data_IF_528584057701
#
_entry.id   IF_528584057701
#
_cell.length_a   1.000
_cell.length_b   1.000
_cell.length_c   1.000
_cell.angle_alpha   90.00
_cell.angle_beta   90.00
_cell.angle_gamma   90.00
#
_symmetry.space_group_name_H-M   'P 1'
#
loop_
_entity.id
_entity.type
_entity.pdbx_description
1 polymer ?
#
# COMPACT_ATOMS: atom_id res chain seq x y z
N UNK A 1 8.02 17.74 -14.73
CA UNK A 1 8.11 16.99 -16.25
C UNK A 1 9.23 16.61 -17.08
N UNK A 2 9.93 17.51 -16.56
CA UNK A 2 11.71 17.70 -16.99
C UNK A 2 12.42 16.48 -16.30
N UNK A 3 12.50 16.30 -15.01
CA UNK A 3 12.69 15.30 -13.99
C UNK A 3 12.17 14.11 -14.64
N UNK A 4 11.34 13.91 -15.15
CA UNK A 4 10.71 12.74 -15.13
C UNK A 4 11.10 12.21 -16.54
N UNK A 5 11.48 12.98 -17.39
CA UNK A 5 12.10 12.82 -19.09
C UNK A 5 13.26 12.26 -18.72
N UNK A 6 14.11 12.90 -17.74
CA UNK A 6 15.73 12.86 -17.50
C UNK A 6 15.68 11.19 -16.74
N UNK A 7 15.07 10.82 -16.09
CA UNK A 7 14.60 9.64 -15.17
C UNK A 7 14.31 8.56 -16.35
N UNK A 8 13.31 9.00 -16.88
CA UNK A 8 13.04 7.88 -18.04
C UNK A 8 13.91 7.39 -19.29
N UNK A 9 15.17 8.68 -19.46
CA UNK A 9 16.02 8.32 -20.55
C UNK A 9 16.92 7.91 -19.53
N UNK A 10 17.22 8.03 -18.61
CA UNK A 10 18.54 7.10 -17.37
C UNK A 10 17.92 5.64 -17.54
N UNK A 11 16.67 5.29 -17.14
CA UNK A 11 15.94 4.12 -16.65
C UNK A 11 15.94 3.44 -18.59
N UNK A 12 15.85 4.23 -19.44
CA UNK A 12 15.82 3.00 -20.99
C UNK A 12 17.54 3.06 -20.95
N UNK A 13 18.10 3.91 -20.64
CA UNK A 13 19.55 3.83 -21.04
C UNK A 13 20.16 2.16 -19.83
N UNK A 14 20.13 2.51 -18.69
CA UNK A 14 20.19 1.14 -18.22
C UNK A 14 19.67 -0.04 -18.20
N UNK A 15 18.68 -0.31 -19.01
CA UNK A 15 17.86 -1.18 -19.06
C UNK A 15 18.10 -2.22 -20.79
N UNK A 16 18.68 -0.94 -21.72
CA UNK A 16 18.77 -1.24 -22.72
C UNK A 16 20.89 -2.24 -22.78
N UNK A 17 21.18 -1.32 -21.72
CA UNK A 17 22.49 -1.66 -21.96
C UNK A 17 22.42 -2.93 -20.58
N UNK A 18 22.34 -2.93 -19.27
CA UNK A 18 22.48 -4.29 -18.19
C UNK A 18 21.09 -4.62 -18.37
N UNK A 19 19.99 -4.24 -18.63
CA UNK A 19 19.24 -5.31 -18.42
C UNK A 19 19.15 -6.29 -20.11
N UNK A 20 19.09 -5.82 -21.05
CA UNK A 20 19.55 -6.74 -22.07
C UNK A 20 20.82 -7.57 -21.76
N UNK A 21 21.93 -7.10 -21.60
CA UNK A 21 22.48 -8.11 -21.22
C UNK A 21 22.56 -9.34 -20.12
N UNK A 22 21.99 -8.48 -18.79
CA UNK A 22 21.30 -9.64 -17.93
C UNK A 22 20.68 -10.29 -18.12
N UNK A 23 19.26 -10.15 -18.92
CA UNK A 23 18.12 -11.21 -19.69
C UNK A 23 19.14 -12.03 -20.55
N UNK A 24 19.82 -11.86 -21.49
CA UNK A 24 20.70 -12.78 -22.50
C UNK A 24 21.54 -13.26 -22.00
N UNK A 25 22.15 -13.11 -21.32
CA UNK A 25 23.61 -13.88 -20.74
C UNK A 25 23.39 -14.67 -19.57
N UNK A 26 23.13 -14.09 -18.24
CA UNK A 26 22.82 -14.23 -16.51
C UNK A 26 21.22 -14.99 -16.57
N UNK A 27 20.12 -14.78 -17.13
CA UNK A 27 19.21 -15.60 -16.80
C UNK A 27 18.97 -16.83 -17.48
N UNK A 28 18.63 -17.95 -16.88
CA UNK A 28 18.49 -18.97 -17.28
C UNK A 28 16.62 -19.40 -17.49
N UNK A 29 16.75 -18.64 -19.22
CA UNK A 29 15.62 -18.74 -20.09
C UNK A 29 16.23 -19.82 -21.73
N UNK A 30 14.87 -21.10 -21.42
CA UNK A 30 14.99 -21.56 -22.70
C UNK A 30 15.18 -20.68 -24.38
N UNK A 31 15.87 -21.26 -24.72
CA UNK A 31 16.43 -20.54 -26.05
C UNK A 31 15.07 -20.52 -26.73
N UNK A 32 13.96 -21.65 -26.69
CA UNK A 32 13.00 -21.20 -27.89
C UNK A 32 12.25 -19.62 -27.04
N UNK A 33 12.44 -19.50 -25.67
CA UNK A 33 11.74 -18.42 -25.06
C UNK A 33 12.41 -17.30 -24.90
N UNK A 34 13.94 -16.90 -25.34
CA UNK A 34 14.54 -15.99 -25.36
C UNK A 34 14.21 -14.56 -26.41
N UNK A 35 13.64 -14.70 -27.60
CA UNK A 35 12.75 -13.95 -28.30
C UNK A 35 12.00 -13.24 -27.62
N UNK A 36 11.00 -13.96 -27.08
CA UNK A 36 9.43 -13.38 -26.57
C UNK A 36 10.00 -12.90 -25.47
N UNK A 37 10.80 -13.26 -24.55
CA UNK A 37 11.66 -12.14 -23.58
C UNK A 37 11.58 -11.04 -23.60
N UNK A 38 12.81 -10.90 -24.88
CA UNK A 38 13.39 -9.67 -25.20
C UNK A 38 12.15 -8.78 -25.48
N UNK A 39 11.17 -8.81 -26.23
CA UNK A 39 9.99 -8.42 -26.40
C UNK A 39 9.21 -7.70 -25.41
N UNK A 40 9.07 -8.67 -24.50
CA UNK A 40 8.30 -8.29 -23.45
C UNK A 40 9.05 -7.36 -22.58
N UNK A 41 10.60 -7.66 -23.12
CA UNK A 41 11.47 -6.25 -21.63
C UNK A 41 10.56 -5.17 -22.75
N UNK A 42 11.29 -5.34 -24.18
CA UNK A 42 11.07 -3.86 -24.48
C UNK A 42 9.95 -3.11 -24.60
N UNK A 43 8.13 -3.85 -24.30
CA UNK A 43 7.30 -3.49 -24.33
C UNK A 43 6.83 -3.13 -22.66
N UNK A 44 7.36 -4.15 -21.82
CA UNK A 44 7.75 -3.33 -20.41
C UNK A 44 8.08 -2.13 -20.33
N UNK A 45 9.17 -1.75 -20.82
CA UNK A 45 10.53 -0.63 -20.68
C UNK A 45 9.47 0.69 -21.47
N UNK A 46 9.03 0.31 -22.46
CA UNK A 46 7.73 1.41 -23.30
C UNK A 46 6.57 1.73 -21.83
N UNK A 47 6.35 1.02 -21.64
CA UNK A 47 4.95 1.10 -20.34
C UNK A 47 5.55 1.94 -19.09
N UNK A 48 6.36 1.16 -18.68
CA UNK A 48 7.45 1.95 -17.79
C UNK A 48 7.19 3.76 -17.82
N UNK A 49 8.43 3.73 -18.77
CA UNK A 49 8.54 5.59 -19.34
C UNK A 49 7.30 6.04 -19.57
N UNK A 50 6.17 5.62 -20.42
CA UNK A 50 4.48 6.29 -20.22
C UNK A 50 4.27 6.30 -18.90
N UNK A 51 4.53 5.79 -18.08
CA UNK A 51 3.95 5.71 -16.47
C UNK A 51 4.37 6.96 -15.74
N UNK A 52 6.04 6.71 -15.84
CA UNK A 52 6.74 7.85 -15.64
C UNK A 52 6.61 9.48 -16.46
N UNK A 53 5.93 9.28 -17.69
CA UNK A 53 5.63 10.40 -17.64
C UNK A 53 4.35 11.07 -17.56
N UNK A 54 3.28 10.22 -17.42
CA UNK A 54 1.88 10.14 -16.23
C UNK A 54 1.80 10.39 -14.95
N UNK A 55 3.55 11.02 -13.96
CA UNK A 55 3.59 10.85 -12.88
C UNK A 55 2.86 12.55 -12.33
N UNK A 56 3.26 13.14 -13.71
CA UNK A 56 2.65 14.88 -12.70
C UNK A 56 1.40 15.26 -13.54
N UNK A 57 0.34 14.67 -14.32
CA UNK A 57 -0.85 14.67 -14.78
C UNK A 57 -1.30 13.67 -13.57
N UNK A 58 -1.20 12.44 -13.01
CA UNK A 58 -1.95 11.84 -11.61
C UNK A 58 -1.52 13.46 -10.58
N UNK A 59 -0.31 13.45 -10.19
CA UNK A 59 -0.07 14.49 -9.36
C UNK A 59 -0.95 15.84 -9.48
N UNK A 60 -1.23 16.10 -10.91
CA UNK A 60 -2.63 17.59 -11.28
C UNK A 60 -3.84 17.42 -10.37
N UNK A 61 -4.44 15.93 -10.63
CA UNK A 61 -5.50 15.30 -10.69
C UNK A 61 -5.75 15.74 -9.02
N UNK A 62 -4.83 14.67 -8.58
CA UNK A 62 -4.62 14.86 -7.22
C UNK A 62 -4.84 16.28 -6.20
N UNK A 63 -4.05 17.31 -6.52
CA UNK A 63 -3.69 18.20 -6.40
C UNK A 63 -5.08 19.70 -6.32
N UNK A 64 -5.94 18.97 -7.08
CA UNK A 64 -7.25 19.19 -7.62
C UNK A 64 -7.80 18.71 -7.13
N UNK A 65 -8.20 17.67 -6.08
CA UNK A 65 -9.24 16.88 -5.46
C UNK A 65 -9.95 16.53 -6.32
N UNK A 66 -9.51 16.53 -7.80
CA UNK A 66 -10.65 15.24 -8.92
C UNK A 66 -10.89 14.18 -8.76
N UNK A 67 -10.67 13.52 -7.62
CA UNK A 67 -10.20 12.51 -7.21
C UNK A 67 -11.88 11.16 -7.63
N UNK A 68 -13.01 11.64 -8.51
CA UNK A 68 -13.92 11.12 -9.37
C UNK A 68 -13.45 10.76 -10.73
N UNK A 69 -12.94 11.67 -11.22
CA UNK A 69 -11.78 11.60 -12.61
C UNK A 69 -10.92 10.24 -12.63
N UNK A 70 -10.10 10.34 -11.29
CA UNK A 70 -9.45 9.07 -11.05
C UNK A 70 -9.48 7.80 -10.82
N UNK A 71 -10.87 7.86 -10.46
CA UNK A 71 -11.69 6.73 -10.07
C UNK A 71 -11.73 6.15 -11.48
N UNK A 72 -12.77 7.22 -12.36
CA UNK A 72 -13.10 6.77 -13.56
C UNK A 72 -12.10 6.23 -14.34
N UNK A 73 -10.81 6.56 -14.44
CA UNK A 73 -9.86 6.41 -15.04
C UNK A 73 -8.94 4.97 -14.76
N UNK A 74 -9.11 4.87 -13.46
CA UNK A 74 -9.05 3.47 -12.24
C UNK A 74 -9.48 2.28 -12.90
N UNK A 75 -11.37 2.53 -13.09
CA UNK A 75 -12.24 1.14 -13.51
C UNK A 75 -11.61 1.06 -14.57
N UNK A 76 -11.70 2.07 -16.02
CA UNK A 76 -11.33 2.36 -17.13
C UNK A 76 -10.05 0.76 -17.81
N UNK A 77 -9.23 1.57 -16.86
CA UNK A 77 -8.07 0.49 -16.67
C UNK A 77 -8.74 -0.82 -16.12
N UNK A 78 -8.84 -0.78 -14.56
CA UNK A 78 -9.16 -2.21 -14.42
C UNK A 78 -9.96 -3.52 -15.33
N UNK A 79 -10.98 -2.47 -15.80
CA UNK A 79 -11.93 -3.29 -17.11
C UNK A 79 -10.49 -3.44 -18.60
N UNK A 80 -10.23 -2.20 -18.86
CA UNK A 80 -9.07 -2.93 -20.02
C UNK A 80 -8.09 -4.11 -19.44
N UNK A 81 -7.37 -4.32 -18.72
CA UNK A 81 -6.82 -5.28 -17.77
C UNK A 81 -7.51 -6.62 -18.22
N UNK A 82 -8.75 -6.59 -17.45
CA UNK A 82 -9.50 -7.87 -16.99
C UNK A 82 -10.16 -8.53 -19.02
N UNK A 83 -10.29 -7.46 -19.70
CA UNK A 83 -10.29 -7.54 -21.07
C UNK A 83 -8.90 -8.27 -21.85
N UNK A 84 -7.93 -7.85 -21.74
CA UNK A 84 -6.18 -7.93 -21.93
C UNK A 84 -6.60 -9.92 -21.34
N UNK A 85 -6.69 -10.02 -20.26
CA UNK A 85 -6.98 -11.19 -19.56
C UNK A 85 -7.54 -12.68 -20.37
N UNK A 86 -8.40 -11.92 -20.82
CA UNK A 86 -9.97 -12.92 -22.02
C UNK A 86 -8.65 -12.69 -23.13
N UNK A 87 -8.74 -11.72 -23.76
CA UNK A 87 -8.23 -11.61 -25.07
C UNK A 87 -7.06 -12.81 -25.19
N UNK A 88 -6.09 -12.99 -24.69
CA UNK A 88 -4.71 -13.56 -24.37
C UNK A 88 -5.26 -15.35 -24.79
N UNK A 89 -6.55 -15.50 -24.53
CA UNK A 89 -6.86 -16.94 -25.20
C UNK A 89 -7.20 -17.58 -26.44
N UNK A 90 -7.34 -15.85 -27.28
CA UNK A 90 -7.73 -16.19 -29.01
C UNK A 90 -6.49 -15.27 -29.33
N UNK A 91 -4.94 -15.27 -28.69
CA UNK A 91 -3.97 -15.14 -29.01
C UNK A 91 -3.39 -15.11 -30.73
N UNK A 92 -3.13 -14.75 -31.65
CA UNK A 92 -2.46 -15.33 -32.95
C UNK A 92 -1.34 -15.68 -32.68
N UNK A 93 -0.81 -15.23 -31.65
CA UNK A 93 0.83 -15.21 -31.81
C UNK A 93 1.46 -15.60 -30.29
N UNK A 94 2.66 -15.93 -29.73
CA UNK A 94 2.98 -16.05 -28.54
C UNK A 94 2.45 -15.08 -27.12
N UNK A 95 1.37 -16.13 -26.61
CA UNK A 95 0.75 -15.48 -25.10
C UNK A 95 1.43 -14.26 -24.84
N UNK A 96 2.64 -14.68 -24.18
CA UNK A 96 3.29 -13.97 -23.41
C UNK A 96 3.93 -12.36 -24.30
N UNK A 97 4.42 -12.36 -25.64
CA UNK A 97 4.66 -11.18 -26.13
C UNK A 97 2.92 -10.29 -26.62
N UNK A 98 1.65 -11.43 -26.96
CA UNK A 98 0.79 -10.69 -27.23
C UNK A 98 -0.18 -10.01 -26.03
N UNK A 99 0.27 -10.19 -24.39
CA UNK A 99 0.09 -9.75 -23.23
C UNK A 99 0.70 -8.63 -23.19
N UNK A 100 1.80 -8.57 -23.71
CA UNK A 100 3.20 -7.20 -23.11
C UNK A 100 2.61 -5.86 -24.38
N UNK A 101 2.27 -6.18 -25.54
CA UNK A 101 1.47 -5.42 -26.67
C UNK A 101 0.58 -4.98 -25.92
N UNK A 102 -1.11 -5.88 -25.70
CA UNK A 102 -1.68 -5.42 -25.56
C UNK A 102 -1.99 -4.50 -23.97
N UNK A 103 -0.88 -4.68 -22.90
CA UNK A 103 -0.72 -3.76 -21.66
C UNK A 103 -0.01 -2.34 -22.54
N UNK A 104 0.62 -2.50 -23.30
CA UNK A 104 1.31 -1.71 -24.02
C UNK A 104 0.59 -0.42 -24.65
N UNK A 105 -0.64 -1.53 -25.58
CA UNK A 105 -1.72 -0.11 -25.81
C UNK A 105 -2.45 0.02 -24.96
N UNK A 106 -2.72 -0.62 -23.84
CA UNK A 106 -3.56 0.27 -22.82
C UNK A 106 -2.82 0.74 -22.19
N UNK A 107 -1.79 1.21 -21.32
CA UNK A 107 -0.97 2.25 -20.82
C UNK A 107 -0.58 3.39 -21.64
N UNK A 108 -0.96 3.06 -23.27
CA UNK A 108 -0.72 4.07 -23.92
C UNK A 108 -2.08 5.12 -24.39
N UNK A 109 -3.02 4.39 -24.18
CA UNK A 109 -4.59 5.15 -24.32
C UNK A 109 -4.44 5.55 -23.08
N UNK A 110 -4.16 5.16 -22.23
CA UNK A 110 -4.57 5.52 -20.72
C UNK A 110 -3.50 7.32 -20.38
N UNK A 111 -2.47 6.91 -20.90
CA UNK A 111 -1.32 8.24 -20.93
C UNK A 111 -1.88 8.92 -21.90
N UNK A 112 -2.77 8.98 -22.92
CA UNK A 112 -3.51 10.11 -23.82
C UNK A 112 -4.59 10.61 -23.32
N UNK A 113 -5.51 9.72 -22.17
CA UNK A 113 -6.73 10.12 -21.51
C UNK A 113 -6.25 11.28 -20.55
N UNK A 114 -5.33 10.62 -19.83
CA UNK A 114 -4.74 11.65 -18.68
C UNK A 114 -4.05 12.96 -18.83
N UNK A 115 -3.50 12.91 -20.53
CA UNK A 115 -3.12 14.06 -20.84
C UNK A 115 -3.83 15.09 -21.44
N UNK A 116 -4.98 14.41 -21.80
CA UNK A 116 -6.18 15.11 -23.03
C UNK A 116 -6.98 16.19 -22.05
N UNK A 117 -7.06 15.17 -20.33
CA UNK A 117 -8.09 15.70 -19.70
C UNK A 117 -7.48 17.19 -19.12
N UNK A 118 -5.70 16.66 -18.46
CA UNK A 118 -5.13 17.29 -18.02
C UNK A 118 -5.05 18.40 -18.45
N UNK A 119 -4.33 18.98 -19.88
CA UNK A 119 -4.49 20.31 -20.35
C UNK A 119 -5.57 20.75 -20.86
N UNK A 120 -7.11 20.09 -20.69
CA UNK A 120 -8.09 21.23 -21.28
C UNK A 120 -8.53 21.43 -19.83
N UNK A 121 -8.22 21.12 -18.88
CA UNK A 121 -8.75 21.76 -17.34
C UNK A 121 -7.69 22.61 -16.19
N UNK A 122 -6.35 21.90 -16.03
CA UNK A 122 -5.31 22.64 -15.83
C UNK A 122 -4.31 23.16 -16.38
N UNK A 123 -4.04 24.50 -16.62
CA UNK A 123 -3.05 25.43 -17.07
C UNK A 123 -1.91 25.11 -16.92
N UNK A 124 -1.33 24.55 -15.91
CA UNK A 124 0.06 24.23 -15.83
C UNK A 124 0.27 22.54 -16.39
N UNK A 125 -1.20 22.14 -16.83
CA UNK A 125 -0.20 21.07 -17.77
C UNK A 125 0.40 20.87 -19.30
N UNK A 126 0.69 22.50 -19.47
CA UNK A 126 1.27 22.35 -20.76
C UNK A 126 2.81 22.38 -20.12
N UNK A 127 3.38 22.09 -20.91
CA UNK A 127 4.70 21.85 -20.75
C UNK A 127 5.31 22.61 -21.69
N UNK A 128 6.47 24.07 -20.53
CA UNK A 128 7.04 24.37 -20.92
C UNK A 128 8.63 23.88 -20.32
N UNK A 129 9.63 24.28 -21.14
CA UNK A 129 10.78 23.54 -20.77
C UNK A 129 11.75 24.72 -20.17
N UNK A 130 11.65 25.09 -18.91
CA UNK A 130 12.32 25.98 -17.64
C UNK A 130 13.34 25.07 -17.03
N UNK A 131 14.14 25.89 -16.97
CA UNK A 131 15.43 25.26 -15.99
C UNK A 131 15.62 26.43 -14.58
N UNK A 132 14.98 25.92 -13.65
CA UNK A 132 15.19 27.11 -12.81
C UNK A 132 16.30 25.86 -11.16
N UNK A 133 17.42 26.48 -10.95
CA UNK A 133 18.48 25.85 -10.49
C UNK A 133 17.96 25.30 -8.74
N UNK A 134 17.27 26.72 -8.36
CA UNK A 134 16.76 26.49 -6.78
C UNK A 134 15.86 25.58 -6.41
N UNK A 135 14.61 25.41 -7.43
CA UNK A 135 13.94 25.02 -7.39
C UNK A 135 14.13 23.45 -7.86
N UNK A 136 15.17 23.09 -8.53
CA UNK A 136 15.60 21.62 -9.13
C UNK A 136 16.31 21.39 -7.62
N UNK A 137 17.50 21.98 -7.25
CA UNK A 137 17.83 22.08 -5.43
C UNK A 137 16.83 21.53 -4.63
N UNK A 138 16.10 22.32 -4.63
CA UNK A 138 14.96 21.63 -3.60
C UNK A 138 13.94 20.40 -4.11
N UNK A 139 14.02 20.37 -5.41
CA UNK A 139 13.16 18.98 -5.36
C UNK A 139 14.04 17.73 -5.19
N UNK A 140 14.93 17.52 -5.91
CA UNK A 140 16.73 17.16 -5.76
C UNK A 140 17.01 16.36 -4.45
N UNK A 141 16.64 17.79 -3.12
CA UNK A 141 16.54 17.32 -1.87
C UNK A 141 15.25 16.40 -1.08
N UNK A 142 14.59 16.91 -1.50
CA UNK A 142 13.35 16.62 -0.70
C UNK A 142 13.31 15.29 -1.69
N UNK A 143 12.99 14.68 -2.88
CA UNK A 143 13.34 13.61 -3.73
C UNK A 143 14.53 12.52 -3.21
N UNK A 144 15.83 13.31 -2.62
CA UNK A 144 16.58 11.82 -2.44
C UNK A 144 16.64 11.69 -1.16
N UNK A 145 16.19 12.78 -0.45
CA UNK A 145 15.23 12.10 1.28
C UNK A 145 14.54 10.89 1.30
N UNK A 146 13.16 11.30 0.35
CA UNK A 146 12.04 10.05 -0.28
C UNK A 146 13.04 8.98 -0.54
N UNK A 147 13.73 8.99 -1.23
CA UNK A 147 14.46 7.58 -1.83
C UNK A 147 14.57 6.76 -0.64
N UNK A 148 15.90 7.70 -0.31
CA UNK A 148 16.12 6.64 1.10
C UNK A 148 14.94 6.02 1.84
N UNK A 149 14.05 6.72 2.04
CA UNK A 149 12.52 6.06 2.88
C UNK A 149 12.05 5.22 2.07
N UNK A 150 11.82 5.46 1.02
CA UNK A 150 11.54 4.14 -0.29
C UNK A 150 12.46 2.63 0.09
N UNK A 151 13.64 3.01 -0.33
CA UNK A 151 14.55 2.17 -0.08
C UNK A 151 14.50 1.52 0.81
N UNK A 152 14.60 2.13 2.18
CA UNK A 152 14.24 1.32 3.60
C UNK A 152 13.45 -0.05 3.50
N UNK A 153 12.24 0.98 2.78
CA UNK A 153 10.76 -0.09 3.16
C UNK A 153 10.96 -1.13 1.79
N UNK A 154 11.89 -1.19 1.00
CA UNK A 154 11.70 -2.21 -0.39
C UNK A 154 13.02 -3.14 0.68
N UNK A 155 13.63 -2.37 1.24
CA UNK A 155 15.10 -3.39 1.45
C UNK A 155 14.49 -4.36 2.81
N UNK A 156 13.26 -3.68 3.93
CA UNK A 156 12.61 -4.51 4.82
C UNK A 156 11.50 -5.52 4.17
N UNK A 157 11.28 -5.38 2.94
CA UNK A 157 10.17 -6.00 2.58
C UNK A 157 10.56 -7.14 1.91
N UNK A 158 11.66 -6.78 0.79
CA UNK A 158 12.50 -7.71 -0.13
C UNK A 158 13.27 -8.29 0.39
N UNK A 159 14.21 -7.63 1.39
CA UNK A 159 15.36 -8.11 2.34
C UNK A 159 14.48 -9.68 3.27
N UNK A 160 13.38 -8.87 3.58
CA UNK A 160 12.70 -9.81 4.73
C UNK A 160 12.43 -11.08 4.02
N UNK A 161 12.19 -11.23 2.35
CA UNK A 161 11.80 -12.73 1.31
C UNK A 161 13.17 -13.25 1.07
N UNK A 162 14.09 -12.36 0.57
CA UNK A 162 15.61 -13.36 0.44
C UNK A 162 16.08 -13.40 1.64
N UNK A 163 15.90 -13.07 3.06
CA UNK A 163 16.82 -13.82 4.35
C UNK A 163 15.84 -14.85 4.54
N UNK A 164 14.44 -14.70 4.43
CA UNK A 164 13.27 -16.08 4.11
C UNK A 164 13.77 -17.11 3.30
N UNK A 165 14.51 -17.03 2.49
CA UNK A 165 14.85 -17.92 1.04
C UNK A 165 15.88 -18.15 1.45
N UNK A 166 16.61 -17.80 2.12
CA UNK A 166 18.33 -18.24 2.42
C UNK A 166 18.26 -19.28 3.68
N UNK A 167 17.40 -19.18 4.88
CA UNK A 167 17.49 -19.82 6.05
C UNK A 167 16.53 -21.61 5.81
N UNK A 168 15.21 -20.76 5.04
CA UNK A 168 14.17 -21.62 4.56
C UNK A 168 13.97 -22.74 3.26
N UNK A 169 14.61 -21.80 2.49
CA UNK A 169 14.31 -22.02 1.09
C UNK A 169 13.09 -21.68 0.17
N UNK A 170 12.49 -21.99 -0.66
CA UNK A 170 11.62 -21.39 -1.79
C UNK A 170 10.49 -21.73 -1.12
N UNK A 171 10.14 -22.70 -0.68
CA UNK A 171 8.77 -23.29 -0.63
C UNK A 171 8.10 -22.31 1.15
N UNK A 172 9.29 -22.44 1.73
CA UNK A 172 8.50 -20.99 3.45
C UNK A 172 8.47 -19.74 2.42
N UNK A 173 9.04 -19.37 1.28
CA UNK A 173 9.11 -17.84 0.82
C UNK A 173 7.58 -17.87 -0.32
N UNK A 174 7.13 -18.91 -0.88
CA UNK A 174 5.99 -18.98 -1.39
C UNK A 174 4.78 -18.78 -0.34
N UNK A 175 5.19 -19.31 0.75
CA UNK A 175 4.28 -19.05 1.87
C UNK A 175 3.39 -17.98 2.48
N UNK A 176 5.09 -16.65 2.43
CA UNK A 176 5.41 -15.29 2.54
C UNK A 176 4.85 -14.52 1.04
N UNK A 177 4.67 -15.17 0.31
CA UNK A 177 4.08 -14.65 -1.46
C UNK A 177 3.03 -15.14 -1.11
N UNK A 178 1.73 -15.47 -0.78
CA UNK A 178 0.90 -15.80 -0.48
C UNK A 178 -0.36 -14.91 0.14
N UNK A 179 0.79 -14.95 1.38
CA UNK A 179 0.61 -13.35 2.92
C UNK A 179 0.39 -12.14 2.07
N UNK A 180 1.76 -11.67 1.15
CA UNK A 180 1.34 -10.85 0.30
C UNK A 180 0.26 -10.20 -0.34
N UNK A 181 -0.45 -11.43 -1.02
CA UNK A 181 -1.57 -11.30 -1.87
C UNK A 181 -2.44 -11.01 -1.36
N UNK A 182 -2.79 -11.83 0.11
CA UNK A 182 -3.90 -10.95 0.87
C UNK A 182 -4.04 -10.32 1.59
N UNK A 183 -2.79 -9.88 1.80
CA UNK A 183 -2.55 -8.55 2.98
C UNK A 183 -2.81 -7.26 1.42
N UNK A 184 -1.93 -7.41 0.10
CA UNK A 184 -2.34 -6.33 -0.94
C UNK A 184 -3.79 -6.41 -1.65
N UNK A 185 -4.68 -7.68 -1.13
CA UNK A 185 -6.46 -7.41 -1.17
C UNK A 185 -6.71 -6.51 0.15
N UNK A 186 -6.86 -6.94 0.46
CA UNK A 186 -7.21 -6.30 1.97
C UNK A 186 -6.40 -4.62 2.31
N UNK A 187 -5.68 -4.29 2.01
CA UNK A 187 -4.71 -2.45 2.16
C UNK A 187 -5.07 -2.19 1.60
N UNK A 188 -5.56 -2.66 0.00
CA UNK A 188 -6.23 -1.79 -0.85
C UNK A 188 -7.19 -1.17 -0.42
N UNK A 189 -8.00 -1.21 0.51
CA UNK A 189 -9.12 -0.15 1.14
C UNK A 189 -8.52 0.92 1.93
N UNK A 190 -7.99 0.26 2.48
CA UNK A 190 -7.30 1.72 3.28
C UNK A 190 -6.33 2.30 2.85
N UNK A 191 -5.85 1.79 1.61
CA UNK A 191 -4.69 3.02 0.81
C UNK A 191 -5.76 3.71 -0.06
N UNK A 192 -6.92 3.32 -0.26
CA UNK A 192 -8.02 4.15 -1.05
C UNK A 192 -8.24 5.62 -0.25
N UNK A 193 -8.72 4.78 0.88
CA UNK A 193 -9.19 6.15 2.12
C UNK A 193 -7.72 7.28 2.33
N UNK A 194 -6.81 6.36 2.34
CA UNK A 194 -5.63 7.59 2.64
C UNK A 194 -5.27 8.63 1.65
N UNK A 195 -5.72 8.16 0.23
CA UNK A 195 -5.55 8.91 -0.58
C UNK A 195 -6.36 9.49 -1.01
N UNK A 196 -7.70 9.23 -0.63
CA UNK A 196 -8.17 11.04 -0.33
C UNK A 196 -8.30 11.95 0.59
N UNK A 197 -7.61 11.49 1.89
CA UNK A 197 -7.11 12.07 2.97
C UNK A 197 -6.27 12.76 3.11
N UNK A 198 -5.25 12.79 2.26
CA UNK A 198 -4.04 12.93 2.41
C UNK A 198 -3.88 14.48 1.60
N UNK A 199 -4.45 14.46 0.55
CA UNK A 199 -4.42 16.14 0.40
C UNK A 199 -5.23 16.98 1.09
N UNK A 200 -5.71 16.66 1.98
CA UNK A 200 -6.65 17.47 2.78
C UNK A 200 -5.78 17.89 3.99
N UNK A 201 -4.81 17.18 4.58
CA UNK A 201 -4.09 17.08 6.05
C UNK A 201 -2.91 17.80 5.23
N UNK A 202 -2.59 17.91 3.75
CA UNK A 202 -1.41 18.63 3.13
C UNK A 202 -2.15 19.82 3.06
N UNK A 203 -3.23 20.15 2.56
CA UNK A 203 -3.77 21.77 2.33
C UNK A 203 -4.13 22.05 3.82
N UNK A 204 -4.63 21.60 4.83
CA UNK A 204 -4.79 22.08 6.13
C UNK A 204 -3.25 22.56 6.79
N UNK A 205 -2.19 21.28 6.62
CA UNK A 205 -1.10 22.08 7.10
C UNK A 205 -0.42 23.44 6.09
N UNK A 206 -0.50 23.50 4.60
CA UNK A 206 -0.18 24.98 4.15
C UNK A 206 -1.52 25.85 4.76
N UNK A 207 -2.84 25.87 4.79
CA UNK A 207 -3.72 27.10 5.30
C UNK A 207 -3.14 27.52 6.60
N UNK A 208 -2.94 26.79 7.66
CA UNK A 208 -2.18 26.88 9.08
C UNK A 208 -2.81 26.46 10.22
N UNK A 209 -4.09 25.95 9.11
CA UNK A 209 -5.44 25.32 9.95
C UNK A 209 -4.90 24.09 11.04
N UNK A 210 -4.19 24.24 11.99
CA UNK A 210 -3.70 23.30 12.86
C UNK A 210 -4.50 22.90 13.52
N UNK A 211 -5.80 22.87 14.15
CA UNK A 211 -7.12 22.46 15.02
C UNK A 211 -7.60 21.29 13.85
N UNK A 212 -7.70 21.52 12.46
CA UNK A 212 -8.72 20.73 11.67
C UNK A 212 -7.59 19.45 10.91
N UNK A 213 -6.27 20.39 10.96
CA UNK A 213 -4.81 19.02 10.38
C UNK A 213 -5.02 18.24 11.75
N UNK A 214 -4.83 18.21 12.64
CA UNK A 214 -4.73 17.37 14.23
C UNK A 214 -6.24 16.45 14.12
N UNK A 215 -7.80 17.18 13.74
CA UNK A 215 -8.89 16.56 13.74
C UNK A 215 -8.43 15.45 12.70
N UNK A 216 -7.95 15.64 11.43
CA UNK A 216 -7.78 14.77 10.54
C UNK A 216 -6.55 13.26 10.58
N UNK A 217 -5.64 13.74 11.07
CA UNK A 217 -4.35 12.86 11.92
C UNK A 217 -5.66 11.94 12.88
N UNK A 218 -6.25 12.06 13.83
CA UNK A 218 -6.38 11.21 14.23
C UNK A 218 -7.62 10.58 14.14
N UNK A 219 -8.19 11.34 13.31
CA UNK A 219 -9.30 10.44 12.32
C UNK A 219 -9.07 9.63 11.41
N UNK A 220 -8.16 10.21 10.79
CA UNK A 220 -7.53 9.40 9.54
C UNK A 220 -6.97 8.16 9.79
N UNK A 221 -6.07 8.11 11.19
CA UNK A 221 -5.76 6.64 11.88
C UNK A 221 -5.97 6.12 12.39
N UNK A 222 -7.43 6.14 13.20
CA UNK A 222 -8.25 5.37 13.81
C UNK A 222 -9.41 5.19 12.45
N UNK A 223 -9.67 5.30 11.90
CA UNK A 223 -10.31 5.10 10.54
C UNK A 223 -9.68 3.90 9.63
N UNK A 224 -8.67 3.89 8.98
CA UNK A 224 -7.96 3.52 8.65
C UNK A 224 -7.51 2.20 8.93
N UNK A 225 -7.21 1.91 10.58
CA UNK A 225 -7.29 0.77 11.48
C UNK A 225 -8.39 0.15 11.67
N UNK A 226 -9.53 0.22 11.50
CA UNK A 226 -10.86 -0.08 11.36
C UNK A 226 -11.13 -0.49 10.40
N UNK A 227 -11.39 0.17 9.17
CA UNK A 227 -11.65 -0.49 7.63
C UNK A 227 -9.94 -1.62 7.35
N UNK A 228 -8.91 -2.12 8.55
CA UNK A 228 -8.64 -3.14 7.98
C UNK A 228 -9.05 -4.14 9.05
N UNK A 229 -8.75 -3.75 10.30
CA UNK A 229 -9.82 -4.34 11.54
C UNK A 229 -10.90 -5.00 10.59
N UNK A 230 -11.83 -4.76 10.49
CA UNK A 230 -13.00 -4.91 9.67
C UNK A 230 -12.79 -6.07 8.77
N UNK A 231 -11.69 -6.14 7.66
CA UNK A 231 -11.67 -6.80 6.69
C UNK A 231 -10.88 -7.74 7.19
N UNK A 232 -9.34 -7.52 7.68
CA UNK A 232 -9.07 -8.65 8.47
C UNK A 232 -9.32 -9.84 9.63
N UNK A 233 -10.32 -9.26 10.68
CA UNK A 233 -10.38 -10.02 11.56
C UNK A 233 -11.26 -11.31 11.02
N UNK A 234 -12.33 -11.41 10.15
CA UNK A 234 -12.77 -12.36 9.70
C UNK A 234 -11.63 -13.38 9.07
N UNK A 235 -10.51 -12.81 8.45
CA UNK A 235 -9.48 -13.74 7.64
C UNK A 235 -8.40 -14.12 8.98
N UNK A 236 -8.47 -13.33 9.53
CA UNK A 236 -7.44 -14.11 10.81
C UNK A 236 -8.05 -15.29 11.09
N UNK A 237 -9.20 -15.07 12.01
CA UNK A 237 -10.11 -15.77 12.20
C UNK A 237 -10.17 -17.45 11.61
N UNK A 238 -10.52 -17.08 10.36
CA UNK A 238 -10.97 -18.47 9.19
C UNK A 238 -9.69 -18.42 8.57
N UNK A 239 -8.21 -17.95 8.97
CA UNK A 239 -7.63 -18.14 7.86
C UNK A 239 -7.23 -19.76 7.22
N UNK A 240 -6.95 -20.41 8.28
CA UNK A 240 -6.65 -21.99 7.79
C UNK A 240 -7.86 -22.49 6.45
N UNK A 241 -9.48 -22.28 6.95
CA UNK A 241 -10.44 -22.96 5.80
C UNK A 241 -10.64 -21.79 4.40
N UNK A 242 -10.13 -20.71 4.21
CA UNK A 242 -9.93 -19.80 3.89
C UNK A 242 -8.67 -20.65 2.34
N UNK A 243 -7.40 -20.57 3.02
CA UNK A 243 -6.83 -21.52 2.86
C UNK A 243 -6.97 -22.53 2.11
N UNK A 244 -7.47 -23.75 2.76
CA UNK A 244 -8.16 -25.06 1.94
C UNK A 244 -8.71 -24.67 0.82
N UNK A 245 -9.72 -23.98 1.18
CA UNK A 245 -10.78 -23.58 0.14
C UNK A 245 -10.19 -23.03 -1.10
N UNK A 246 -9.36 -21.99 -1.30
CA UNK A 246 -8.26 -21.23 -2.19
C UNK A 246 -7.54 -22.32 -3.00
N UNK A 247 -6.55 -22.73 -2.28
CA UNK A 247 -5.43 -23.52 -2.36
C UNK A 247 -5.42 -24.97 -2.80
N UNK A 248 -6.38 -25.54 -1.68
CA UNK A 248 -6.75 -27.12 -1.36
C UNK A 248 -6.09 -27.80 -0.86
N UNK A 249 -4.25 -27.07 -0.71
CA UNK A 249 -3.00 -27.88 -0.06
C UNK A 249 -2.53 -26.74 0.64
N UNK A 250 -2.93 -26.55 2.03
CA UNK A 250 -2.23 -25.20 3.07
C UNK A 250 -0.31 -25.23 3.04
N UNK A 251 0.22 -24.29 2.36
CA UNK A 251 1.45 -24.21 2.87
C UNK A 251 2.16 -24.61 4.17
N UNK A 252 2.78 -24.96 4.53
CA UNK A 252 3.46 -24.44 6.15
C UNK A 252 4.04 -23.39 6.54
N UNK A 253 3.45 -22.72 7.07
CA UNK A 253 3.82 -21.31 7.59
C UNK A 253 2.90 -20.55 7.02
N UNK A 254 2.25 -20.85 6.33
CA UNK A 254 1.49 -19.74 5.17
C UNK A 254 0.27 -19.35 6.08
N UNK A 255 -0.31 -19.96 7.25
CA UNK A 255 -1.60 -19.66 8.32
C UNK A 255 -0.79 -18.14 9.06
N UNK A 256 0.33 -18.42 9.90
CA UNK A 256 0.79 -17.30 10.77
C UNK A 256 1.73 -16.07 9.90
N UNK A 257 1.66 -16.56 8.38
CA UNK A 257 2.25 -15.45 8.23
C UNK A 257 1.22 -14.67 7.53
N UNK A 258 0.16 -14.88 7.34
CA UNK A 258 -0.65 -14.25 7.28
C UNK A 258 -1.65 -13.21 8.23
N UNK A 259 -1.57 -13.85 9.71
CA UNK A 259 -1.79 -13.86 10.40
C UNK A 259 -1.30 -12.47 10.80
N UNK A 260 0.31 -12.58 10.82
CA UNK A 260 1.08 -11.91 10.67
C UNK A 260 1.14 -10.54 10.39
N UNK A 261 0.90 -10.70 8.56
CA UNK A 261 1.26 -9.28 7.71
C UNK A 261 0.20 -8.84 7.99
N UNK A 262 -1.50 -9.07 8.26
CA UNK A 262 -2.23 -8.66 8.76
C UNK A 262 -2.40 -7.64 9.51
N UNK A 263 -1.78 -8.40 11.14
CA UNK A 263 -1.70 -7.31 11.99
C UNK A 263 -0.60 -6.41 11.89
N UNK A 264 0.56 -6.54 11.26
CA UNK A 264 1.63 -5.49 10.94
C UNK A 264 0.63 -4.37 10.27
N UNK A 265 0.06 -4.65 8.59
CA UNK A 265 -0.74 -3.91 8.32
C UNK A 265 -1.60 -2.90 8.88
N UNK A 266 -2.23 -3.62 9.89
CA UNK A 266 -3.15 -2.64 10.83
C UNK A 266 -2.12 -1.70 11.52
N UNK A 267 -0.80 -2.34 12.15
CA UNK A 267 -0.07 -1.48 12.93
C UNK A 267 0.82 -0.22 12.23
N UNK A 268 1.21 -0.72 10.33
CA UNK A 268 1.34 0.27 9.34
C UNK A 268 0.33 1.10 9.57
N UNK A 269 -1.16 0.94 9.60
CA UNK A 269 -2.46 1.99 9.22
C UNK A 269 -2.23 3.44 10.06
N UNK A 270 -1.50 3.01 11.00
CA UNK A 270 -2.08 4.24 12.19
C UNK A 270 -1.11 5.41 11.77
N UNK A 271 -0.25 4.90 11.54
CA UNK A 271 0.96 5.93 10.59
C UNK A 271 1.16 6.99 9.57
N UNK A 272 0.14 6.05 8.87
CA UNK A 272 -0.19 6.72 7.70
C UNK A 272 -0.48 8.43 7.58
N UNK A 273 -1.30 8.43 8.38
CA UNK A 273 -1.71 10.32 8.04
C UNK A 273 -0.51 10.84 8.96
N UNK A 274 0.16 10.04 10.43
CA UNK A 274 1.60 10.92 10.36
C UNK A 274 2.62 11.19 9.46
N UNK A 275 2.62 9.74 8.48
CA UNK A 275 3.79 9.69 7.59
C UNK A 275 3.58 11.33 6.37
N UNK A 276 1.69 11.10 6.34
CA UNK A 276 1.36 12.02 5.67
C UNK A 276 1.91 13.71 6.46
N UNK A 277 1.44 13.78 7.26
CA UNK A 277 1.69 15.36 8.12
C UNK A 277 2.77 15.72 8.00
N UNK A 278 4.27 14.60 8.36
CA UNK A 278 5.59 14.62 8.07
C UNK A 278 5.81 15.21 6.93
N UNK A 279 5.74 14.74 5.55
CA UNK A 279 5.79 15.19 4.22
C UNK A 279 5.05 16.20 4.10
N UNK A 280 4.35 16.88 4.64
CA UNK A 280 3.80 17.91 4.51
C UNK A 280 4.51 19.03 4.77
N UNK A 281 5.16 18.81 6.33
CA UNK A 281 6.15 19.85 6.39
C UNK A 281 7.29 20.37 5.53
N UNK A 282 7.75 19.35 4.67
CA UNK A 282 8.95 19.79 3.59
C UNK A 282 10.28 19.04 4.08
N UNK A 283 10.32 19.28 5.74
CA UNK A 283 11.57 18.90 6.05
C UNK A 283 11.73 17.78 7.19
N UNK A 284 12.03 16.69 5.83
CA UNK A 284 11.96 15.55 5.66
C UNK A 284 13.27 14.46 5.95
N UNK A 285 14.58 15.79 6.32
CA UNK A 285 15.89 14.60 6.26
C UNK A 285 15.41 14.02 7.49
N UNK A 286 15.79 14.56 8.81
CA UNK A 286 15.86 13.82 9.83
C UNK A 286 14.98 12.67 10.52
N UNK A 287 13.72 12.99 9.84
CA UNK A 287 12.99 11.82 9.62
C UNK A 287 12.97 10.81 8.63
N UNK A 288 14.13 10.74 7.49
CA UNK A 288 14.29 9.70 6.48
C UNK A 288 15.52 9.04 8.07
N UNK A 289 15.79 9.89 8.13
CA UNK A 289 17.69 9.02 8.69
C UNK A 289 17.24 8.47 9.88
N UNK A 290 16.05 8.90 10.76
CA UNK A 290 15.70 8.07 12.16
C UNK A 290 15.20 6.96 11.71
N UNK A 291 13.52 7.26 11.02
CA UNK A 291 12.55 6.17 10.64
C UNK A 291 13.06 5.53 9.22
N UNK A 292 13.74 5.76 8.43
CA UNK A 292 14.32 4.80 7.47
C UNK A 292 15.83 4.25 7.95
N UNK A 293 16.61 4.88 8.49
CA UNK A 293 17.50 3.54 9.63
C UNK A 293 16.90 3.26 10.45
N UNK A 294 15.55 3.15 11.55
CA UNK A 294 15.44 2.36 12.32
C UNK A 294 15.01 0.94 11.69
N UNK A 295 14.21 1.73 10.22
CA UNK A 295 12.98 -0.28 9.29
C UNK A 295 14.63 -0.33 8.67
N UNK A 296 15.79 -0.27 7.84
CA UNK A 296 16.85 -0.75 7.99
C UNK A 296 17.38 -1.78 8.67
N UNK A 297 17.79 -1.76 10.38
CA UNK A 297 17.45 -2.53 11.33
C UNK A 297 16.66 -3.82 11.28
N UNK A 298 15.94 -3.74 10.52
CA UNK A 298 14.81 -5.02 10.05
C UNK A 298 15.46 -6.07 9.72
N UNK A 299 16.20 -6.01 8.92
CA UNK A 299 17.15 -7.36 7.92
C UNK A 299 18.21 -7.73 8.94
N UNK A 300 19.16 -6.55 9.31
CA UNK A 300 20.16 -7.98 10.08
C UNK A 300 19.80 -8.01 11.79
N UNK A 301 18.55 -7.60 12.26
CA UNK A 301 17.99 -8.34 13.64
C UNK A 301 17.09 -9.50 12.87
N UNK A 302 16.44 -9.70 11.71
CA UNK A 302 15.86 -10.84 11.54
C UNK A 302 16.93 -11.80 10.81
N UNK A 303 17.35 -11.29 10.53
CA UNK A 303 19.12 -12.54 10.39
C UNK A 303 19.55 -12.93 11.78
N UNK A 304 19.86 -12.04 12.33
CA UNK A 304 20.33 -12.88 13.83
C UNK A 304 19.29 -13.65 14.47
N UNK A 305 18.18 -12.87 14.73
CA UNK A 305 17.09 -13.98 15.17
C UNK A 305 17.02 -15.79 14.64
N UNK A 306 17.19 -15.16 12.87
CA UNK A 306 16.96 -16.57 12.04
C UNK A 306 18.47 -17.38 12.57
N UNK A 307 19.51 -16.73 12.18
CA UNK A 307 20.36 -17.41 12.62
C UNK A 307 20.56 -17.88 14.50
N UNK A 308 19.65 -17.56 15.54
CA UNK A 308 19.48 -18.39 16.55
C UNK A 308 18.41 -18.86 17.00
N UNK A 309 18.09 -19.45 15.41
CA UNK A 309 17.02 -20.83 15.65
C UNK A 309 15.58 -20.42 15.79
N UNK A 310 15.43 -18.97 15.70
CA UNK A 310 14.13 -18.72 15.91
C UNK A 310 13.54 -19.22 14.06
N UNK A 311 11.99 -19.29 14.16
CA UNK A 311 10.90 -19.48 13.44
C UNK A 311 11.31 -18.51 12.28
N UNK A 312 10.63 -18.97 11.19
CA UNK A 312 10.60 -17.86 9.41
C UNK A 312 9.89 -16.52 10.00
N UNK A 313 8.51 -16.94 10.97
CA UNK A 313 7.50 -16.04 11.05
C UNK A 313 7.84 -14.52 12.05
N UNK A 314 9.15 -14.88 12.59
CA UNK A 314 10.37 -13.75 13.79
C UNK A 314 10.46 -12.74 13.03
N UNK A 315 11.02 -12.99 11.66
CA UNK A 315 11.49 -11.38 10.55
C UNK A 315 9.61 -10.90 10.77
N UNK A 316 8.43 -11.63 10.68
CA UNK A 316 7.33 -10.61 10.74
C UNK A 316 7.06 -9.54 12.13
N UNK A 317 7.31 -10.67 13.00
CA UNK A 317 7.11 -10.20 14.65
C UNK A 317 8.52 -8.88 14.94
N UNK A 318 9.68 -9.01 14.23
CA UNK A 318 10.41 -8.34 14.54
C UNK A 318 9.89 -6.95 13.16
N UNK A 319 9.55 -6.81 12.27
CA UNK A 319 8.80 -6.01 11.16
C UNK A 319 7.61 -4.84 12.13
N UNK A 320 6.91 -6.08 12.68
CA UNK A 320 6.03 -5.25 13.79
C UNK A 320 6.47 -4.75 14.85
N UNK A 321 7.58 -4.91 15.85
CA UNK A 321 8.30 -4.13 16.74
C UNK A 321 8.84 -2.85 16.07
N UNK A 322 9.81 -3.29 14.83
CA UNK A 322 10.37 -2.03 14.52
C UNK A 322 8.84 -0.82 14.17
N UNK A 323 7.88 -1.26 13.67
CA UNK A 323 6.50 -0.58 13.23
C UNK A 323 6.35 0.63 13.94
N UNK A 324 6.38 0.19 15.59
CA UNK A 324 6.19 0.29 16.20
C UNK A 324 6.88 1.34 16.87
N UNK A 325 8.18 1.03 16.89
CA UNK A 325 9.44 1.85 17.59
C UNK A 325 9.55 3.46 16.43
N UNK A 326 8.79 2.82 15.00
CA UNK A 326 8.83 4.14 13.90
C UNK A 326 7.79 4.91 14.24
N UNK A 327 6.76 4.11 14.86
CA UNK A 327 5.76 5.25 15.30
C UNK A 327 6.15 6.30 16.19
N UNK A 328 6.26 5.71 17.31
CA UNK A 328 7.19 6.69 18.47
C UNK A 328 8.08 7.73 18.13
N UNK A 329 8.93 7.15 17.13
CA UNK A 329 9.60 8.07 16.74
C UNK A 329 9.36 9.26 15.91
N UNK A 330 7.85 8.73 15.01
CA UNK A 330 7.39 9.80 14.29
C UNK A 330 6.33 10.66 15.19
N UNK A 331 5.69 9.99 16.50
CA UNK A 331 4.95 11.08 17.65
C UNK A 331 5.78 12.12 18.24
N UNK A 332 6.84 11.77 18.18
CA UNK A 332 8.17 12.46 18.90
C UNK A 332 8.49 13.93 17.87
N UNK A 333 8.92 13.49 16.51
CA UNK A 333 9.45 14.29 15.80
C UNK A 333 8.14 15.09 15.47
N UNK A 334 7.09 14.86 15.18
CA UNK A 334 5.87 15.73 14.95
C UNK A 334 5.17 16.43 16.18
N UNK A 335 5.57 16.72 17.59
CA UNK A 335 5.24 17.27 18.76
C UNK A 335 6.36 18.31 18.63
N UNK A 336 7.11 18.09 17.98
CA UNK A 336 8.38 19.41 17.46
C UNK A 336 7.99 20.53 16.42
N UNK A 337 7.41 19.64 15.22
CA UNK A 337 7.20 20.39 14.26
C UNK A 337 6.42 20.72 13.83
N UNK A 338 4.76 20.05 14.30
CA UNK A 338 3.42 20.76 14.03
C UNK A 338 2.72 20.97 15.70
N UNK A 339 3.50 20.53 16.50
CA UNK A 339 2.59 20.83 18.31
C UNK A 339 2.11 19.41 18.29
N UNK A 340 2.45 18.30 17.44
CA UNK A 340 0.96 17.21 18.14
C UNK A 340 1.42 16.80 19.62
N UNK A 341 0.10 16.80 20.13
CA UNK A 341 0.31 16.18 21.31
C UNK A 341 0.39 14.10 21.20
N UNK A 342 1.22 14.05 21.47
CA UNK A 342 2.09 12.61 22.01
C UNK A 342 0.64 12.19 22.77
N UNK A 343 0.49 12.99 24.11
CA UNK A 343 -0.53 11.88 24.94
C UNK A 343 -1.78 11.98 24.48
N UNK A 344 -2.15 12.64 23.58
CA UNK A 344 -3.66 12.92 22.96
C UNK A 344 -3.71 11.86 22.29
N UNK A 345 -2.89 12.00 21.20
CA UNK A 345 -2.53 10.47 20.32
C UNK A 345 -2.48 9.18 20.52
N UNK A 346 -2.01 9.05 21.81
CA UNK A 346 -2.13 7.62 21.93
C UNK A 346 -3.18 7.54 23.03
N UNK A 347 -3.97 8.39 23.63
CA UNK A 347 -5.25 8.70 24.10
C UNK A 347 -6.40 8.18 23.43
N UNK A 348 -6.57 9.03 22.20
CA UNK A 348 -7.41 9.18 21.57
C UNK A 348 -7.50 7.86 19.88
N UNK A 349 -6.28 7.75 19.82
CA UNK A 349 -6.06 6.81 18.87
C UNK A 349 -5.57 5.43 19.16
N UNK A 350 -4.49 4.91 19.57
CA UNK A 350 -3.88 4.04 20.13
C UNK A 350 -4.40 3.24 20.83
N UNK A 351 -4.59 3.73 22.98
CA UNK A 351 -5.62 3.16 23.33
C UNK A 351 -7.39 2.76 22.83
N UNK A 352 -7.55 3.44 22.16
CA UNK A 352 -9.13 3.20 21.24
C UNK A 352 -8.94 2.13 20.40
N UNK A 353 -7.81 2.10 19.33
CA UNK A 353 -7.69 1.36 18.98
C UNK A 353 -7.84 -0.05 19.49
N UNK A 354 -6.80 -0.01 20.58
CA UNK A 354 -6.37 -1.69 21.13
C UNK A 354 -7.56 -1.74 21.90
N UNK A 355 -8.30 -1.12 22.33
CA UNK A 355 -10.06 -1.83 23.20
C UNK A 355 -10.89 -1.65 22.09
N UNK A 356 -10.85 -1.42 20.89
CA UNK A 356 -11.76 -1.69 19.83
C UNK A 356 -11.47 -3.11 19.28
N UNK A 357 -10.01 -3.60 19.57
CA UNK A 357 -9.32 -4.51 18.72
C UNK A 357 -9.91 -5.84 19.84
N UNK A 358 -9.46 -5.54 20.69
CA UNK A 358 -9.93 -6.53 21.70
C UNK A 358 -11.33 -6.82 21.93
N UNK A 359 -12.20 -5.90 21.79
CA UNK A 359 -13.72 -6.02 22.11
C UNK A 359 -14.17 -6.68 21.06
N UNK A 360 -13.36 -6.61 20.05
CA UNK A 360 -14.31 -7.07 18.48
C UNK A 360 -14.10 -8.40 18.60
N UNK A 361 -12.74 -8.84 19.29
CA UNK A 361 -11.97 -10.44 19.16
C UNK A 361 -13.08 -11.13 19.98
N UNK A 362 -13.53 -10.67 21.07
CA UNK A 362 -14.01 -11.68 22.42
C UNK A 362 -15.53 -12.79 22.35
N UNK A 363 -16.33 -11.93 21.20
CA UNK A 363 -17.59 -12.42 20.80
C UNK A 363 -16.80 -13.83 19.83
N UNK A 364 -16.07 -13.43 18.51
CA UNK A 364 -15.56 -14.18 17.63
C UNK A 364 -15.10 -15.49 18.20
N UNK A 365 -13.83 -15.18 19.50
CA UNK A 365 -12.73 -16.01 19.57
C UNK A 365 -13.50 -17.14 20.32
N UNK A 366 -14.74 -16.90 21.14
CA UNK A 366 -15.50 -17.70 22.12
C UNK A 366 -16.69 -18.66 21.11
N UNK A 367 -16.97 -18.35 20.39
CA UNK A 367 -17.83 -18.75 19.16
C UNK A 367 -16.79 -19.99 18.41
N UNK A 368 -15.56 -19.60 17.93
CA UNK A 368 -14.54 -19.80 16.91
C UNK A 368 -14.93 -21.57 17.78
N UNK A 369 -15.14 -22.00 18.72
CA UNK A 369 -14.46 -23.69 19.47
C UNK A 369 -15.81 -24.15 19.09
N UNK A 370 -16.98 -23.70 18.74
CA UNK A 370 -18.18 -24.03 18.66
C UNK A 370 -18.22 -24.60 17.27
N UNK A 371 -18.05 -24.05 16.46
CA UNK A 371 -18.09 -23.98 14.66
C UNK A 371 -16.66 -25.19 14.11
N UNK A 372 -17.57 -26.16 13.35
CA UNK A 372 -17.17 -27.44 13.11
C UNK A 372 -16.82 -26.57 11.36
N UNK A 373 -15.25 -26.79 10.88
CA UNK A 373 -14.49 -26.93 9.35
C UNK A 373 -15.60 -27.18 8.19
N UNK A 374 -16.76 -26.08 7.78
CA UNK A 374 -17.88 -26.16 6.93
C UNK A 374 -18.10 -24.91 6.02
N UNK A 375 -18.34 -24.81 5.47
CA UNK A 375 -18.68 -23.65 4.41
C UNK A 375 -19.84 -22.63 5.03
N UNK A 376 -20.86 -23.55 6.00
CA UNK A 376 -21.98 -22.72 6.64
C UNK A 376 -21.48 -22.49 7.82
N UNK A 377 -20.41 -22.88 8.17
CA UNK A 377 -19.58 -22.59 10.02
C UNK A 377 -18.78 -21.07 9.47
N UNK A 378 -18.05 -20.98 8.43
CA UNK A 378 -17.39 -19.94 7.94
C UNK A 378 -17.86 -18.54 7.71
N UNK A 379 -19.48 -18.95 6.76
CA UNK A 379 -20.10 -18.04 6.52
C UNK A 379 -20.68 -17.54 7.44
N UNK A 380 -21.49 -18.20 8.46
CA UNK A 380 -21.83 -17.78 10.09
C UNK A 380 -20.60 -16.85 10.47
N UNK A 381 -19.50 -17.31 10.43
CA UNK A 381 -18.63 -17.02 11.50
C UNK A 381 -17.98 -15.54 11.11
N UNK A 382 -18.01 -15.52 9.81
CA UNK A 382 -17.63 -14.62 8.89
C UNK A 382 -18.30 -13.33 8.81
N UNK A 383 -19.97 -13.50 8.99
CA UNK A 383 -21.00 -12.88 9.44
C UNK A 383 -21.04 -11.98 11.24
N UNK A 384 -21.14 -13.11 11.83
CA UNK A 384 -20.65 -12.81 13.00
C UNK A 384 -19.94 -11.53 13.38
N UNK A 385 -18.24 -12.17 12.96
CA UNK A 385 -17.24 -10.77 13.13
C UNK A 385 -17.62 -9.95 12.60
N UNK A 386 -17.82 -10.03 11.41
CA UNK A 386 -17.96 -8.71 10.14
C UNK A 386 -19.30 -8.10 11.08
N UNK A 387 -20.07 -8.72 11.79
CA UNK A 387 -21.27 -7.61 12.60
C UNK A 387 -20.68 -6.66 13.86
N UNK A 388 -19.86 -8.14 14.76
CA UNK A 388 -19.90 -7.83 15.99
C UNK A 388 -18.80 -6.22 15.68
N UNK A 389 -17.65 -6.49 14.84
CA UNK A 389 -16.38 -5.57 14.86
C UNK A 389 -17.44 -4.06 14.39
N UNK A 390 -18.01 -3.72 13.11
CA UNK A 390 -19.16 -2.92 12.72
C UNK A 390 -19.60 -2.50 14.08
N UNK A 391 -20.29 -3.22 15.07
CA UNK A 391 -20.91 -2.85 15.84
C UNK A 391 -19.69 -2.53 17.22
N UNK A 392 -18.60 -2.74 17.48
CA UNK A 392 -18.09 -1.87 18.57
C UNK A 392 -16.95 -0.87 17.93
N UNK A 393 -17.02 -1.07 16.70
CA UNK A 393 -16.24 0.30 15.93
C UNK A 393 -17.24 1.78 15.80
N UNK A 394 -18.42 1.32 15.81
CA UNK A 394 -19.44 2.28 15.27
C UNK A 394 -19.86 2.84 17.22
N UNK A 395 -20.13 1.66 17.95
CA UNK A 395 -20.78 2.24 19.32
C UNK A 395 -19.17 2.46 20.32
N UNK A 396 -18.17 2.05 20.20
CA UNK A 396 -17.12 2.26 21.04
C UNK A 396 -15.62 3.05 20.23
N UNK A 397 -15.50 2.82 18.69
CA UNK A 397 -14.49 3.10 18.32
C UNK A 397 -14.99 5.08 17.75
N UNK A 398 -15.54 5.56 17.10
CA UNK A 398 -16.51 6.62 17.08
C UNK A 398 -16.64 7.36 17.88
N UNK A 399 -16.77 8.62 17.79
CA UNK A 399 -17.00 9.77 18.67
C UNK A 399 -18.48 9.78 18.43
N UNK A 400 -18.83 10.99 19.21
CA UNK A 400 -20.26 11.47 18.93
C UNK A 400 -20.08 12.23 18.23
N UNK A 401 -19.58 12.85 17.43
CA UNK A 401 -19.58 13.45 16.01
C UNK A 401 -19.81 12.65 14.60
N UNK A 402 -18.68 11.55 14.95
CA UNK A 402 -18.46 10.92 13.69
C UNK A 402 -20.06 9.80 13.80
N UNK A 403 -20.45 9.41 14.88
CA UNK A 403 -21.41 8.73 14.92
C UNK A 403 -22.88 9.56 14.24
N UNK A 404 -22.58 10.48 14.79
CA UNK A 404 -23.93 11.89 14.04
C UNK A 404 -23.95 11.77 12.55
N UNK A 405 -23.04 12.14 11.96
CA UNK A 405 -22.63 11.89 11.13
C UNK A 405 -23.09 11.05 9.97
N UNK A 406 -22.99 9.42 10.77
CA UNK A 406 -23.42 8.30 9.76
C UNK A 406 -25.01 8.25 10.10
N UNK A 407 -25.51 8.39 10.97
CA UNK A 407 -27.06 8.73 11.52
C UNK A 407 -27.52 9.77 9.97
N UNK A 408 -27.13 10.88 10.31
CA UNK A 408 -27.41 11.91 9.24
C UNK A 408 -27.60 11.49 7.76
N UNK A 409 -26.59 10.15 7.46
CA UNK A 409 -26.41 10.36 5.96
C UNK A 409 -27.09 8.86 5.67
N UNK A 410 -27.70 7.74 6.85
CA UNK A 410 -28.66 7.05 6.78
C UNK A 410 -29.72 7.40 6.42
N UNK A 411 -29.93 8.53 7.43
CA UNK A 411 -31.60 9.77 7.38
C UNK A 411 -31.33 10.21 5.72
N UNK A 412 -30.45 10.88 5.18
CA UNK A 412 -30.80 11.61 4.29
C UNK A 412 -31.12 10.39 2.65
N UNK A 413 -30.28 9.10 2.91
CA UNK A 413 -30.72 8.12 2.09
C UNK A 413 -32.02 7.38 2.61
N UNK A 414 -32.43 7.30 3.35
CA UNK A 414 -34.03 6.58 3.45
C UNK A 414 -34.92 8.14 2.81
N UNK A 415 -34.47 8.93 3.35
CA UNK A 415 -35.56 10.21 2.49
C UNK A 415 -35.53 10.44 1.08
N UNK A 416 -34.08 9.50 0.51
CA UNK A 416 -34.45 9.67 -0.96
C UNK A 416 -35.04 8.72 -1.73
N UNK A 417 -35.38 7.23 -1.14
CA UNK A 417 -35.91 5.86 -1.33
C UNK A 417 -37.41 6.08 -1.12
#
# INVERSE_FOLDING_TARGET
MTIQLLLALLVVVLLESIGVWFLNYKMTIPMERLVPANWVLQFSLVTFVLGLIGVPYNSALVAHERMSVFAYFSIFEAIGKLLISFAIIWSPMDKLVFYAVLMCVLAVCMQIAYLRYCKKHFEECTYHFHWDKEILKKIFGFAGWNFIGASSAVLRDQGGNLIINLFFGPSVNAARGIAGQVNNAISGFASNFMWALNPQITKSYASGDKDYMMTLIYQGARLSFYMLLLLSLPVIINTHYILVLWLKLVPEHAVPFIQLTLIFAMCESISNPLITAMLATGNIRNYQIVVGGLQMLNLPISYWCLRLGASPESVLIVAIVISQCCLAARLYMLRGLIGLSVIQYVRKVYLNVIMVSVLSLIVPFFTFRFFTESFLSFAILTALTLTCTLFVEFFIGCNRKERAFVYKRISDIRNRI
#
